data_IF_359479147175
#
_entry.id   IF_359479147175
#
_cell.length_a   1.000
_cell.length_b   1.000
_cell.length_c   1.000
_cell.angle_alpha   90.00
_cell.angle_beta   90.00
_cell.angle_gamma   90.00
#
_symmetry.space_group_name_H-M   'P 1'
#
loop_
_entity.id
_entity.type
_entity.pdbx_description
1 polymer ?
#
# COMPACT_ATOMS: atom_id res chain seq x y z
N UNK A 1 5.21 7.44 -10.74
CA UNK A 1 4.54 8.49 -9.37
C UNK A 1 5.43 6.91 -8.67
N UNK A 2 5.75 7.85 -7.57
CA UNK A 2 6.63 6.22 -6.43
C UNK A 2 5.96 7.07 -5.00
N UNK A 3 5.49 6.27 -4.16
CA UNK A 3 4.85 6.29 -2.82
C UNK A 3 5.49 5.30 -1.99
N UNK A 4 6.07 5.61 -0.93
CA UNK A 4 6.70 4.82 0.43
C UNK A 4 6.27 4.88 1.48
N UNK A 5 5.60 4.51 2.38
CA UNK A 5 5.42 4.13 3.81
C UNK A 5 5.54 3.05 4.58
N UNK A 6 5.94 3.64 5.55
CA UNK A 6 6.33 2.39 6.77
C UNK A 6 5.09 2.51 7.85
N UNK A 7 4.97 1.29 8.00
CA UNK A 7 3.58 0.90 8.92
C UNK A 7 3.73 0.18 9.51
N UNK A 8 3.51 0.22 10.93
CA UNK A 8 3.61 -0.33 12.45
C UNK A 8 2.69 -1.27 12.49
N UNK A 9 2.86 -2.73 12.18
CA UNK A 9 2.39 -3.62 12.77
C UNK A 9 2.34 -4.51 14.35
N UNK A 10 1.27 -5.42 14.84
CA UNK A 10 1.65 -6.20 16.19
C UNK A 10 3.00 -6.72 15.97
N UNK A 11 3.54 -7.22 14.91
CA UNK A 11 4.70 -8.35 15.10
C UNK A 11 6.06 -7.61 14.39
N UNK A 12 5.93 -6.83 13.29
CA UNK A 12 6.77 -6.00 12.88
C UNK A 12 6.36 -4.61 11.95
N UNK A 13 7.49 -4.02 11.76
CA UNK A 13 7.35 -2.77 10.84
C UNK A 13 7.12 -3.24 9.09
N UNK A 14 5.96 -3.01 8.85
CA UNK A 14 5.42 -3.18 6.97
C UNK A 14 6.43 -2.01 6.33
N UNK A 15 6.77 -2.13 5.02
CA UNK A 15 6.50 -1.52 4.66
C UNK A 15 6.33 -2.05 2.75
N UNK A 16 5.59 -0.50 2.62
CA UNK A 16 5.01 -0.89 0.97
C UNK A 16 5.40 0.23 0.41
N UNK A 17 5.71 0.25 -0.80
CA UNK A 17 6.28 0.80 -2.02
C UNK A 17 5.17 0.70 -3.40
N UNK A 18 4.92 1.77 -3.60
CA UNK A 18 3.51 1.77 -4.74
C UNK A 18 4.54 2.47 -6.13
N UNK A 19 4.58 2.19 -7.24
CA UNK A 19 4.54 2.76 -8.28
C UNK A 19 3.47 2.93 -9.16
N UNK A 20 2.68 3.94 -9.57
CA UNK A 20 2.26 4.34 -10.91
C UNK A 20 2.60 4.57 -12.06
N UNK A 21 2.88 3.75 -13.17
CA UNK A 21 2.90 4.00 -14.87
C UNK A 21 1.60 4.27 -15.45
N UNK A 22 2.04 4.87 -16.40
CA UNK A 22 0.90 5.32 -17.19
C UNK A 22 0.97 3.87 -17.74
N UNK A 23 -0.16 3.44 -18.38
CA UNK A 23 -0.52 2.74 -19.69
C UNK A 23 0.21 2.63 -20.98
N UNK A 24 1.11 1.71 -21.17
CA UNK A 24 1.52 1.70 -22.43
C UNK A 24 0.61 2.39 -23.94
N UNK A 25 -0.34 2.09 -23.58
CA UNK A 25 -1.03 3.06 -24.81
C UNK A 25 -1.86 4.84 -24.82
N UNK A 26 -1.17 4.93 -23.51
CA UNK A 26 -1.35 6.33 -23.09
C UNK A 26 -0.11 6.86 -22.16
N UNK A 27 1.38 6.66 -23.43
CA UNK A 27 2.54 7.29 -22.71
C UNK A 27 2.53 9.26 -22.04
N UNK A 28 1.55 9.78 -22.89
CA UNK A 28 1.32 11.00 -22.46
C UNK A 28 0.36 11.45 -21.55
N UNK A 29 -0.14 10.39 -20.58
CA UNK A 29 -0.34 10.06 -19.32
C UNK A 29 0.52 10.78 -18.41
N UNK A 30 0.50 12.15 -17.83
CA UNK A 30 1.48 12.68 -16.77
C UNK A 30 0.98 12.07 -15.69
N UNK A 31 1.05 11.13 -15.67
CA UNK A 31 1.24 10.18 -13.66
C UNK A 31 1.76 11.18 -12.62
N UNK A 32 2.82 12.24 -12.94
CA UNK A 32 3.37 12.95 -11.71
C UNK A 32 2.72 13.94 -11.04
N UNK A 33 1.59 14.28 -12.29
CA UNK A 33 0.97 15.11 -11.27
C UNK A 33 -0.64 14.64 -10.54
N UNK A 34 -0.46 13.24 -10.43
CA UNK A 34 -1.67 12.54 -9.47
C UNK A 34 -1.50 12.94 -8.32
N UNK A 35 -2.57 13.08 -7.57
CA UNK A 35 -2.92 14.04 -6.04
C UNK A 35 -2.68 12.26 -5.48
N UNK A 36 -1.56 12.60 -4.09
CA UNK A 36 -0.87 11.83 -3.42
C UNK A 36 -2.33 11.22 -2.69
N UNK A 37 -3.60 11.82 -2.28
CA UNK A 37 -4.50 11.14 -2.07
C UNK A 37 -5.23 9.51 -2.96
N UNK A 38 -4.90 9.41 -4.07
CA UNK A 38 -5.30 8.33 -4.35
C UNK A 38 -4.25 6.91 -4.21
N UNK A 39 -2.90 7.60 -3.85
CA UNK A 39 -1.87 5.95 -3.19
C UNK A 39 -2.22 5.88 -1.31
N UNK A 40 -2.84 7.08 -0.61
CA UNK A 40 -3.48 6.83 0.40
C UNK A 40 -4.03 5.93 0.32
N UNK A 41 -5.43 5.94 -0.21
CA UNK A 41 -6.29 4.74 -0.28
C UNK A 41 -5.99 3.31 -0.04
N UNK A 42 -4.96 3.08 -1.36
CA UNK A 42 -3.81 1.76 -1.21
C UNK A 42 -3.18 1.41 -0.53
N UNK A 43 -2.79 2.65 0.26
CA UNK A 43 -1.67 2.26 1.86
C UNK A 43 -2.74 2.08 2.89
N UNK A 44 -3.79 2.44 2.77
CA UNK A 44 -4.89 1.50 3.55
C UNK A 44 -5.26 0.46 3.67
N UNK A 45 -5.84 0.48 2.47
CA UNK A 45 -6.19 -1.40 2.10
C UNK A 45 -5.10 -2.29 2.50
N UNK A 46 -3.56 -1.94 2.42
CA UNK A 46 -2.94 -3.08 2.68
C UNK A 46 -2.66 -2.74 4.16
N UNK A 47 -2.78 -1.73 4.95
CA UNK A 47 -3.22 -1.88 6.58
C UNK A 47 -4.24 -2.79 6.68
N UNK A 48 -4.86 -2.74 6.40
CA UNK A 48 -6.08 -3.75 6.55
C UNK A 48 -6.01 -5.06 6.21
N UNK A 49 -4.77 -5.21 5.18
CA UNK A 49 -4.93 -7.19 5.17
C UNK A 49 -3.52 -7.27 6.33
N UNK A 50 -2.56 -6.64 6.38
CA UNK A 50 -1.86 -6.93 7.58
C UNK A 50 -2.81 -6.89 8.76
N UNK A 51 -3.56 -6.12 9.30
CA UNK A 51 -4.32 -6.74 10.53
C UNK A 51 -5.26 -7.70 10.82
N UNK A 52 -5.48 -7.78 8.96
CA UNK A 52 -6.09 -9.25 9.36
C UNK A 52 -5.35 -10.21 9.48
N UNK A 53 -4.18 -10.36 8.45
CA UNK A 53 -2.97 -11.36 8.54
C UNK A 53 -2.35 -11.55 10.05
N UNK A 54 -1.79 -10.80 10.74
CA UNK A 54 -1.77 -11.11 12.13
C UNK A 54 -2.89 -11.11 13.13
N UNK A 55 -4.44 -10.77 13.03
CA UNK A 55 -5.19 -11.37 13.91
C UNK A 55 -5.53 -12.42 13.75
N UNK A 56 -5.43 -13.18 12.30
CA UNK A 56 -5.43 -14.52 12.45
C UNK A 56 -4.53 -15.69 12.55
N UNK A 57 -3.12 -14.49 12.81
CA UNK A 57 -1.98 -15.44 13.14
C UNK A 57 -2.11 -15.73 15.00
N UNK A 58 -2.52 -14.38 15.27
CA UNK A 58 -2.89 -14.59 16.95
C UNK A 58 -4.09 -15.49 16.79
N UNK A 59 -4.74 -15.78 16.40
CA UNK A 59 -6.35 -16.23 16.37
C UNK A 59 -6.15 -18.30 16.63
N UNK A 60 -4.96 -18.34 15.30
CA UNK A 60 -4.50 -19.90 15.28
C UNK A 60 -3.69 -20.04 15.86
N UNK A 61 -2.82 -19.64 16.79
CA UNK A 61 -1.92 -19.85 17.55
C UNK A 61 -2.26 -20.52 19.19
N UNK A 62 -4.05 -21.04 19.79
CA UNK A 62 -4.26 -21.14 20.46
C UNK A 62 -5.00 -22.35 19.65
#
# INVERSE_FOLDING_TARGET
>A
MEQTWTLSGAFAEWKITLVAEPPEEKESFDVSHWPTAKFDRAARLFMDMIDLYECDQILNQH
#
